data_IF_008731904551
#
_entry.id   IF_008731904551
#
_cell.length_a   1.000
_cell.length_b   1.000
_cell.length_c   1.000
_cell.angle_alpha   90.00
_cell.angle_beta   90.00
_cell.angle_gamma   90.00
#
_symmetry.space_group_name_H-M   'P 1'
#
loop_
_entity.id
_entity.type
_entity.pdbx_description
1 polymer ?
#
# COMPACT_ATOMS: atom_id res chain seq x y z
N UNK A 1 6.65 -66.73 -9.99
CA UNK A 1 6.30 -65.65 -10.35
C UNK A 1 4.90 -64.68 -10.52
N UNK A 2 5.31 -63.90 -9.23
CA UNK A 2 3.84 -62.81 -8.72
C UNK A 2 4.65 -61.95 -8.05
N UNK A 3 4.09 -60.44 -8.87
CA UNK A 3 4.51 -59.23 -8.37
C UNK A 3 6.15 -58.65 -8.14
N UNK A 4 6.31 -58.02 -8.76
CA UNK A 4 6.95 -56.98 -9.60
C UNK A 4 6.24 -55.55 -10.01
N UNK A 5 5.27 -55.14 -9.44
CA UNK A 5 4.43 -53.99 -10.67
C UNK A 5 4.03 -52.78 -9.14
N UNK A 6 4.39 -52.73 -8.37
CA UNK A 6 3.65 -51.45 -7.21
C UNK A 6 5.18 -50.68 -6.80
N UNK A 7 5.95 -50.23 -7.21
CA UNK A 7 7.28 -49.28 -6.71
C UNK A 7 7.36 -48.17 -8.02
N UNK A 8 6.41 -47.94 -8.71
CA UNK A 8 6.63 -46.41 -9.71
C UNK A 8 5.52 -45.54 -9.29
N UNK A 9 4.99 -45.28 -8.38
CA UNK A 9 3.57 -44.35 -8.58
C UNK A 9 3.82 -43.24 -7.32
N UNK A 10 4.77 -42.92 -6.69
CA UNK A 10 5.71 -42.17 -5.11
C UNK A 10 6.18 -41.22 -5.86
N UNK A 11 6.49 -40.59 -7.04
CA UNK A 11 7.81 -39.85 -7.07
C UNK A 11 7.19 -38.62 -8.03
N UNK A 12 5.93 -38.23 -8.41
CA UNK A 12 5.37 -37.34 -9.12
C UNK A 12 4.32 -36.35 -8.49
N UNK A 13 4.60 -36.47 -7.46
CA UNK A 13 3.63 -35.53 -6.51
C UNK A 13 4.44 -34.31 -5.59
N UNK A 14 6.04 -34.33 -5.72
CA UNK A 14 6.69 -33.39 -5.01
C UNK A 14 7.27 -32.20 -4.97
N UNK A 15 7.04 -31.95 -6.92
CA UNK A 15 7.23 -30.58 -7.10
C UNK A 15 6.55 -29.43 -7.28
N UNK A 16 5.33 -29.26 -6.94
CA UNK A 16 4.13 -28.46 -7.47
C UNK A 16 3.99 -27.40 -6.48
N UNK A 17 4.62 -27.56 -5.14
CA UNK A 17 4.62 -26.74 -3.81
C UNK A 17 5.74 -25.53 -3.85
N UNK A 18 7.06 -25.72 -4.39
CA UNK A 18 7.74 -24.95 -4.69
C UNK A 18 7.90 -23.16 -5.48
N UNK A 19 6.25 -23.51 -6.84
CA UNK A 19 6.13 -22.96 -7.76
C UNK A 19 5.55 -21.38 -6.80
N UNK A 20 4.40 -21.74 -6.42
CA UNK A 20 3.66 -20.74 -5.61
C UNK A 20 4.21 -19.86 -4.58
N UNK A 21 5.70 -20.14 -4.09
CA UNK A 21 6.61 -19.08 -2.64
C UNK A 21 6.83 -17.83 -3.48
N UNK A 22 7.13 -17.62 -4.69
CA UNK A 22 7.95 -16.45 -5.34
C UNK A 22 7.00 -15.47 -6.45
N UNK A 23 5.19 -15.19 -6.09
CA UNK A 23 5.11 -14.32 -6.37
C UNK A 23 5.57 -13.29 -5.69
N UNK A 24 7.01 -12.52 -5.50
CA UNK A 24 7.10 -11.22 -5.29
C UNK A 24 6.08 -10.49 -5.33
N UNK A 25 6.05 -9.47 -3.82
CA UNK A 25 5.26 -8.59 -4.27
C UNK A 25 6.19 -7.17 -4.49
N UNK A 26 5.96 -6.68 -5.77
CA UNK A 26 6.78 -5.91 -6.22
C UNK A 26 6.24 -4.69 -5.45
N UNK A 27 7.41 -3.49 -5.02
CA UNK A 27 6.70 -2.09 -4.29
C UNK A 27 6.57 -1.37 -5.68
N UNK A 28 5.35 -0.93 -5.19
CA UNK A 28 4.81 -0.41 -6.81
C UNK A 28 5.91 1.20 -6.59
N UNK A 29 5.80 1.79 -7.83
CA UNK A 29 6.47 3.27 -8.13
C UNK A 29 5.97 3.85 -7.56
N UNK A 30 6.36 5.39 -7.39
CA UNK A 30 5.78 6.59 -6.50
C UNK A 30 4.74 7.19 -7.89
N UNK A 31 4.95 7.07 -9.46
CA UNK A 31 4.10 7.48 -10.38
C UNK A 31 2.42 6.23 -9.70
N UNK A 32 2.99 4.87 -9.62
CA UNK A 32 1.85 4.19 -9.61
C UNK A 32 1.08 4.26 -8.45
N UNK A 33 1.51 4.99 -7.02
CA UNK A 33 1.61 5.00 -5.85
C UNK A 33 0.21 6.36 -6.25
N UNK A 34 1.04 7.57 -6.86
CA UNK A 34 0.41 8.69 -6.91
C UNK A 34 -1.06 8.46 -8.06
N UNK A 35 -0.72 7.84 -9.19
CA UNK A 35 -1.85 7.48 -9.54
C UNK A 35 -2.99 6.93 -9.13
N UNK A 36 -3.30 5.63 -8.46
CA UNK A 36 -4.03 4.96 -7.20
C UNK A 36 -4.64 5.84 -6.47
N UNK A 37 -3.52 7.00 -5.65
CA UNK A 37 -4.41 8.31 -4.73
C UNK A 37 -5.40 9.23 -5.28
N UNK A 38 -5.15 9.15 -7.10
CA UNK A 38 -5.79 10.02 -7.68
C UNK A 38 -7.22 9.85 -8.04
N UNK A 39 -6.88 8.29 -8.49
CA UNK A 39 -8.02 7.82 -8.64
C UNK A 39 -8.99 7.94 -7.61
N UNK A 40 -8.87 7.21 -6.70
CA UNK A 40 -9.50 6.66 -5.12
C UNK A 40 -10.28 8.32 -5.10
N UNK A 41 -9.63 9.64 -5.05
CA UNK A 41 -9.65 10.91 -4.71
C UNK A 41 -10.59 11.19 -6.01
N UNK A 42 -10.73 10.61 -7.11
CA UNK A 42 -11.78 11.01 -8.18
C UNK A 42 -12.66 9.81 -8.27
N UNK A 43 -12.95 9.14 -7.54
CA UNK A 43 -14.11 8.42 -7.48
C UNK A 43 -15.19 9.20 -6.73
N UNK A 44 -14.50 9.96 -5.86
CA UNK A 44 -15.55 10.66 -4.60
C UNK A 44 -15.61 11.95 -4.59
N UNK A 45 -14.37 12.83 -5.61
CA UNK A 45 -14.54 14.25 -5.55
C UNK A 45 -14.66 14.51 -6.89
N UNK A 46 -15.56 15.38 -7.38
CA UNK A 46 -15.76 15.92 -8.46
C UNK A 46 -14.06 16.89 -9.28
N UNK A 47 -13.26 16.62 -9.38
CA UNK A 47 -12.07 17.69 -9.93
C UNK A 47 -11.62 17.80 -11.01
N UNK A 48 -11.85 19.26 -11.20
CA UNK A 48 -11.13 19.67 -12.84
C UNK A 48 -9.95 19.24 -13.49
N UNK A 49 -9.44 19.43 -14.67
CA UNK A 49 -8.09 19.06 -14.81
C UNK A 49 -7.32 20.09 -14.36
N UNK A 50 -7.05 20.88 -13.97
CA UNK A 50 -6.27 21.86 -13.41
C UNK A 50 -6.18 21.26 -12.17
N UNK A 51 -7.16 21.27 -11.02
CA UNK A 51 -7.36 20.55 -9.79
C UNK A 51 -6.38 19.13 -9.37
N UNK A 52 -7.01 18.31 -10.35
CA UNK A 52 -6.13 17.01 -10.55
C UNK A 52 -4.92 16.77 -11.42
N UNK A 53 -4.01 17.97 -12.51
CA UNK A 53 -2.87 18.31 -12.28
C UNK A 53 -1.96 18.88 -10.98
N UNK A 54 -2.38 19.85 -10.52
CA UNK A 54 -1.88 20.39 -9.37
C UNK A 54 -2.02 19.23 -8.09
N UNK A 55 -2.76 18.49 -7.88
CA UNK A 55 -3.12 17.74 -7.10
C UNK A 55 -2.09 16.25 -7.13
N UNK A 56 -2.02 15.93 -8.70
CA UNK A 56 -1.29 15.08 -8.85
C UNK A 56 0.54 15.45 -8.39
N UNK A 57 0.91 16.34 -8.78
CA UNK A 57 2.05 17.16 -8.74
C UNK A 57 2.48 16.81 -6.92
N UNK A 58 1.54 17.38 -6.18
CA UNK A 58 1.76 17.38 -4.62
C UNK A 58 1.85 15.83 -4.45
N UNK A 59 1.30 15.20 -4.60
CA UNK A 59 0.57 13.78 -3.97
C UNK A 59 2.39 12.78 -4.47
N UNK A 60 2.20 13.62 -5.59
CA UNK A 60 3.71 12.51 -6.08
C UNK A 60 5.14 13.19 -5.35
N UNK A 61 5.40 14.69 -4.82
CA UNK A 61 6.36 15.12 -3.95
C UNK A 61 5.97 14.19 -2.03
N UNK A 62 4.71 14.35 -2.01
CA UNK A 62 4.55 13.63 -1.07
C UNK A 62 4.61 11.63 -0.38
N UNK A 63 4.59 11.56 -2.25
CA UNK A 63 5.23 10.01 -1.99
C UNK A 63 6.57 9.73 -2.02
N UNK A 64 7.19 11.10 -2.54
CA UNK A 64 8.78 10.90 -2.47
C UNK A 64 9.18 11.10 -1.51
N UNK A 65 8.60 12.01 -0.88
CA UNK A 65 9.44 12.69 0.45
C UNK A 65 9.14 11.36 1.28
N UNK A 66 7.56 10.51 1.27
CA UNK A 66 7.61 9.11 2.12
C UNK A 66 8.58 8.23 2.44
N UNK A 67 9.01 7.86 0.43
CA UNK A 67 9.93 7.18 0.42
C UNK A 67 11.29 7.26 1.40
N UNK A 68 11.53 8.49 0.58
CA UNK A 68 13.14 9.34 1.50
C UNK A 68 12.90 8.94 3.01
N UNK A 69 11.52 9.31 3.75
CA UNK A 69 11.98 8.94 5.11
C UNK A 69 11.76 7.33 5.36
N UNK A 70 11.15 6.63 4.82
CA UNK A 70 10.69 5.50 4.86
C UNK A 70 12.17 4.25 4.78
N UNK A 71 13.00 4.85 3.48
CA UNK A 71 14.79 4.37 3.38
C UNK A 71 15.61 4.79 4.33
N UNK A 72 15.49 6.26 4.57
CA UNK A 72 16.29 7.01 6.02
C UNK A 72 16.69 5.09 6.88
N UNK A 73 17.67 5.73 7.42
CA UNK A 73 18.36 4.60 8.93
C UNK A 73 18.16 4.85 10.30
N UNK A 74 16.68 5.84 10.04
CA UNK A 74 15.82 6.46 11.42
C UNK A 74 15.51 4.93 12.39
N UNK A 75 15.22 5.07 13.64
CA UNK A 75 14.42 4.38 14.45
C UNK A 75 13.15 4.90 13.70
N UNK A 76 12.47 3.66 14.06
CA UNK A 76 10.82 3.24 13.51
C UNK A 76 9.77 4.30 14.27
N UNK A 77 10.13 4.68 15.43
CA UNK A 77 9.05 5.76 16.05
C UNK A 77 9.37 7.13 15.20
N UNK A 78 10.82 7.68 15.45
CA UNK A 78 11.12 8.68 14.75
C UNK A 78 10.94 9.03 13.18
N UNK A 79 10.61 7.90 12.33
CA UNK A 79 9.97 7.67 11.08
C UNK A 79 8.49 7.93 11.33
N UNK A 80 7.60 7.08 12.42
CA UNK A 80 6.12 7.35 12.39
C UNK A 80 5.88 8.65 12.57
N UNK A 81 7.17 9.19 13.37
CA UNK A 81 6.34 10.65 13.82
C UNK A 81 6.96 11.73 12.34
N UNK A 82 7.80 11.61 11.87
CA UNK A 82 8.21 12.14 10.46
C UNK A 82 7.06 12.10 9.35
N UNK A 83 6.43 10.76 9.32
CA UNK A 83 5.43 11.18 8.64
C UNK A 83 4.25 11.13 8.67
N UNK A 84 4.19 11.03 10.06
CA UNK A 84 3.36 12.10 10.50
C UNK A 84 3.03 13.73 10.28
N UNK A 85 4.00 13.89 10.30
CA UNK A 85 4.63 15.56 10.20
C UNK A 85 4.21 15.83 8.64
N UNK A 86 5.12 14.92 7.90
CA UNK A 86 4.86 15.22 6.63
C UNK A 86 3.62 15.28 6.02
N UNK A 87 2.62 14.63 6.80
CA UNK A 87 1.33 14.59 6.00
C UNK A 87 0.50 15.42 6.49
N UNK A 88 0.76 15.80 7.65
CA UNK A 88 0.15 17.62 8.33
C UNK A 88 0.93 18.65 7.20
N UNK A 89 1.86 18.56 6.64
CA UNK A 89 2.58 19.60 6.33
C UNK A 89 2.01 20.22 4.69
N UNK A 90 1.45 18.77 4.03
CA UNK A 90 0.79 18.75 2.88
C UNK A 90 -0.39 19.06 2.52
N UNK A 91 -1.14 18.86 3.59
CA UNK A 91 -2.48 19.40 4.26
C UNK A 91 -2.88 20.81 3.69
N UNK A 92 -2.50 21.81 3.95
CA UNK A 92 -2.73 23.28 3.42
C UNK A 92 -2.81 23.18 2.01
N UNK A 93 -1.44 22.48 1.37
CA UNK A 93 -1.40 22.34 -0.17
C UNK A 93 -2.37 21.90 -0.74
N UNK A 94 -3.30 21.03 -0.40
CA UNK A 94 -4.47 20.42 -0.75
C UNK A 94 -5.73 20.94 -0.57
N UNK A 95 -5.85 22.14 0.28
CA UNK A 95 -6.55 23.02 0.81
C UNK A 95 -6.77 24.36 -0.06
N UNK A 96 -5.80 24.50 -0.52
CA UNK A 96 -5.55 25.40 -2.01
C UNK A 96 -5.95 25.10 -3.10
N UNK A 97 -5.74 23.99 -3.11
CA UNK A 97 -6.04 23.61 -4.65
C UNK A 97 -7.70 23.26 -4.51
N UNK A 98 -8.26 22.72 -3.69
CA UNK A 98 -9.33 21.94 -3.57
C UNK A 98 -10.71 23.65 -2.92
N UNK A 99 -11.73 23.22 -3.35
CA UNK A 99 -13.38 23.99 -2.65
C UNK A 99 -13.32 23.38 -1.47
N UNK A 100 -13.42 24.51 -0.34
CA UNK A 100 -13.99 24.20 0.59
C UNK A 100 -14.60 22.73 0.80
N UNK A 101 -15.67 22.44 -0.01
CA UNK A 101 -16.54 20.79 0.17
C UNK A 101 -15.92 19.93 -0.34
N UNK A 102 -14.87 20.28 -1.70
CA UNK A 102 -13.52 18.97 -2.24
C UNK A 102 -13.20 18.94 -0.77
N UNK A 103 -12.54 19.88 -0.18
CA UNK A 103 -11.39 19.06 0.91
C UNK A 103 -11.83 18.59 1.94
N UNK A 104 -13.12 19.44 2.14
CA UNK A 104 -13.96 17.88 3.30
C UNK A 104 -14.05 16.47 3.16
N UNK A 105 -15.15 16.57 1.40
CA UNK A 105 -14.53 15.60 1.26
C UNK A 105 -13.14 14.46 0.78
N UNK A 106 -12.02 14.92 0.88
CA UNK A 106 -10.68 14.93 0.85
C UNK A 106 -10.80 14.17 1.92
N UNK A 107 -10.64 15.03 3.02
CA UNK A 107 -9.90 14.58 4.59
C UNK A 107 -10.73 12.72 4.81
N UNK A 108 -12.28 12.90 4.34
CA UNK A 108 -12.97 11.69 4.20
C UNK A 108 -12.01 10.62 3.11
N UNK A 109 -11.88 11.16 2.35
CA UNK A 109 -11.03 9.50 1.39
C UNK A 109 -10.28 9.10 1.76
N UNK A 110 -8.78 10.10 2.54
CA UNK A 110 -7.73 10.34 3.53
C UNK A 110 -7.63 9.30 4.41
N UNK A 111 -8.88 9.34 5.30
CA UNK A 111 -9.19 8.87 7.08
C UNK A 111 -9.73 7.04 6.39
N UNK A 112 -10.27 7.03 5.51
CA UNK A 112 -11.04 5.55 4.58
C UNK A 112 -9.57 5.01 4.05
N UNK A 113 -9.11 5.83 3.38
CA UNK A 113 -7.38 5.65 2.85
C UNK A 113 -6.64 4.45 4.38
N UNK A 114 -6.75 5.25 5.13
CA UNK A 114 -6.10 4.71 6.51
C UNK A 114 -6.52 3.62 7.41
N UNK A 115 -8.06 3.33 7.55
CA UNK A 115 -8.54 2.56 7.76
C UNK A 115 -8.27 0.90 7.17
N UNK A 116 -8.30 1.21 5.97
CA UNK A 116 -8.58 0.30 4.91
C UNK A 116 -6.67 -0.61 5.25
N UNK A 117 -5.67 0.31 5.52
CA UNK A 117 -4.41 0.04 5.44
C UNK A 117 -3.97 -0.23 7.10
N UNK A 118 -4.77 -0.32 7.87
CA UNK A 118 -5.09 -0.45 9.29
C UNK A 118 -5.37 -2.04 9.31
N UNK A 119 -6.91 -1.95 8.78
CA UNK A 119 -7.23 -3.77 8.86
C UNK A 119 -6.85 -4.54 7.86
N UNK A 120 -5.67 -4.05 6.42
CA UNK A 120 -5.20 -5.11 6.12
C UNK A 120 -3.85 -5.52 6.87
N UNK A 121 -3.56 -5.03 7.87
CA UNK A 121 -2.14 -5.07 8.73
C UNK A 121 -2.56 -6.02 10.10
N UNK A 122 -4.15 -5.54 10.34
CA UNK A 122 -4.46 -6.25 12.03
C UNK A 122 -4.26 -8.10 11.36
N UNK A 123 -4.99 -8.43 9.78
CA UNK A 123 -4.67 -9.78 9.74
C UNK A 123 -3.65 -10.73 9.24
N UNK A 124 -2.50 -10.41 9.12
CA UNK A 124 -1.39 -10.70 9.15
C UNK A 124 -0.99 -11.33 10.80
N UNK A 125 -0.94 -10.39 11.59
CA UNK A 125 -0.71 -10.77 12.77
C UNK A 125 -0.72 -12.02 13.41
N UNK A 126 -1.79 -12.52 12.93
CA UNK A 126 -2.89 -13.92 13.51
C UNK A 126 -2.38 -14.60 12.85
N UNK A 127 -1.60 -14.98 11.95
CA UNK A 127 -1.11 -16.26 11.56
C UNK A 127 -0.06 -16.52 12.10
N UNK A 128 0.86 -15.99 12.32
CA UNK A 128 2.18 -16.47 13.48
C UNK A 128 2.35 -17.06 14.62
N UNK A 129 1.01 -16.83 15.49
CA UNK A 129 0.75 -17.59 16.55
C UNK A 129 0.17 -18.98 16.60
N UNK A 130 0.34 -19.44 15.71
CA UNK A 130 -0.59 -21.18 15.85
C UNK A 130 0.68 -21.83 15.18
N UNK A 131 1.76 -21.58 14.81
CA UNK A 131 3.12 -21.84 14.58
C UNK A 131 3.79 -22.86 15.96
N UNK A 132 3.72 -22.15 16.80
CA UNK A 132 4.67 -22.62 18.34
C UNK A 132 3.36 -22.20 19.93
N UNK A 133 2.78 -23.51 19.67
CA UNK A 133 2.31 -24.19 20.59
C UNK A 133 2.31 -25.85 20.47
#
# INVERSE_FOLDING_TARGET
MKSIKNILALTLIGFSLLAYSQRGFKPLSVEEMTTKQLEKINEKIELDDLQKSLLEVHLTNLNNDRKEIMSSNEDRDLKKEKMQQLDQSYLPKFQEILSTEQYKQFLEVRDEMEKERQQKRGFKGNRNNYRNR
#
